data_IF_353982819639
#
_entry.id   IF_353982819639
#
_cell.length_a   1.000
_cell.length_b   1.000
_cell.length_c   1.000
_cell.angle_alpha   90.00
_cell.angle_beta   90.00
_cell.angle_gamma   90.00
#
_symmetry.space_group_name_H-M   'P 1'
#
loop_
_entity.id
_entity.type
_entity.pdbx_description
1 polymer ?
#
# COMPACT_ATOMS: atom_id res chain seq x y z
N UNK A 1 11.55 -3.14 14.33
CA UNK A 1 13.01 -4.17 15.04
C UNK A 1 13.92 -3.56 13.41
N UNK A 2 15.05 -2.88 14.60
CA UNK A 2 16.41 -2.82 14.20
C UNK A 2 17.05 -3.64 13.48
N UNK A 3 17.10 -3.70 12.03
CA UNK A 3 18.48 -4.77 11.91
C UNK A 3 19.62 -5.10 12.24
N UNK A 4 19.34 -6.17 13.15
CA UNK A 4 21.04 -6.19 13.27
C UNK A 4 21.95 -6.62 12.27
N UNK A 5 23.12 -6.08 12.19
CA UNK A 5 24.28 -6.33 11.65
C UNK A 5 24.23 -8.14 11.37
N UNK A 6 25.05 -8.67 10.04
CA UNK A 6 24.94 -10.01 9.93
C UNK A 6 26.57 -10.64 11.06
N UNK A 7 25.67 -11.50 11.98
CA UNK A 7 26.42 -12.13 13.03
C UNK A 7 26.29 -11.67 13.64
N UNK A 8 25.68 -10.75 14.52
CA UNK A 8 24.95 -10.90 15.92
C UNK A 8 24.03 -11.64 16.20
N UNK A 9 23.85 -12.30 17.14
CA UNK A 9 22.53 -13.20 17.87
C UNK A 9 21.85 -12.03 18.56
N UNK A 10 20.76 -12.21 18.88
CA UNK A 10 19.67 -11.14 18.77
C UNK A 10 20.11 -10.87 20.09
N UNK A 11 20.37 -9.92 20.88
CA UNK A 11 20.50 -9.81 22.51
C UNK A 11 19.05 -10.19 22.41
N UNK A 12 18.60 -10.46 24.15
CA UNK A 12 17.20 -10.33 24.56
C UNK A 12 16.57 -8.83 25.12
N UNK A 13 16.37 -8.12 24.08
CA UNK A 13 16.11 -6.97 24.14
C UNK A 13 14.43 -7.51 24.10
N UNK A 14 13.51 -7.39 25.05
CA UNK A 14 12.47 -7.03 24.82
C UNK A 14 11.54 -6.64 23.67
N UNK A 15 10.92 -7.02 23.33
CA UNK A 15 10.11 -6.26 22.11
C UNK A 15 9.34 -5.27 23.30
N UNK A 16 9.04 -3.81 22.51
CA UNK A 16 8.22 -3.11 22.89
C UNK A 16 6.81 -3.62 23.40
N UNK A 17 6.18 -4.39 22.18
CA UNK A 17 5.51 -4.88 22.29
C UNK A 17 5.02 -6.47 21.62
N UNK A 18 4.59 -7.04 22.43
CA UNK A 18 4.34 -8.84 22.02
C UNK A 18 3.26 -9.24 20.68
N UNK A 19 3.27 -8.46 19.79
CA UNK A 19 2.91 -8.77 18.66
C UNK A 19 3.42 -8.08 17.44
N UNK A 20 2.73 -7.94 15.99
CA UNK A 20 3.52 -7.65 14.72
C UNK A 20 2.34 -6.55 14.29
N UNK A 21 3.10 -5.72 13.22
CA UNK A 21 2.57 -4.60 12.37
C UNK A 21 3.42 -3.05 13.26
N UNK A 22 3.94 -3.11 14.14
CA UNK A 22 4.13 -1.77 14.70
C UNK A 22 4.53 -0.94 14.07
N UNK A 23 3.72 0.11 14.32
CA UNK A 23 3.97 1.53 13.26
C UNK A 23 3.86 2.64 14.61
N UNK A 24 5.53 3.38 14.53
CA UNK A 24 5.86 4.07 15.23
C UNK A 24 5.07 5.30 14.84
N UNK A 25 4.52 6.33 15.79
CA UNK A 25 3.84 7.88 15.27
C UNK A 25 4.93 8.67 16.49
N UNK A 26 5.77 9.81 15.57
CA UNK A 26 5.85 10.95 16.48
C UNK A 26 4.73 12.08 16.80
N UNK A 27 4.45 12.80 17.52
CA UNK A 27 3.50 13.76 17.45
C UNK A 27 4.58 15.12 17.60
N UNK A 28 3.69 16.23 17.33
CA UNK A 28 4.44 17.53 16.89
C UNK A 28 5.02 17.71 18.05
N UNK A 29 4.39 17.82 19.30
CA UNK A 29 5.84 18.19 20.89
C UNK A 29 6.21 17.02 20.91
N UNK A 30 6.81 15.91 20.29
CA UNK A 30 8.13 15.04 20.28
C UNK A 30 7.53 13.21 21.27
N UNK A 31 6.10 13.68 21.77
CA UNK A 31 5.79 12.49 22.44
C UNK A 31 5.57 11.40 21.37
N UNK A 32 5.99 10.29 21.37
CA UNK A 32 6.15 8.72 20.87
C UNK A 32 5.02 8.12 20.92
N UNK A 33 3.99 7.50 20.04
CA UNK A 33 3.69 6.61 20.28
C UNK A 33 3.67 5.40 19.36
N UNK A 34 3.38 3.61 19.59
CA UNK A 34 3.26 2.96 18.88
C UNK A 34 1.81 2.43 18.82
N UNK A 35 1.40 2.02 17.36
CA UNK A 35 0.36 1.35 17.05
C UNK A 35 0.82 -0.39 16.61
N UNK A 36 0.13 -1.40 16.67
CA UNK A 36 0.15 -2.28 16.27
C UNK A 36 -1.18 -3.29 16.00
N UNK A 37 -1.11 -4.80 15.55
CA UNK A 37 -1.92 -5.34 15.25
C UNK A 37 -3.38 -5.31 15.92
N UNK A 38 -4.74 -5.74 15.82
CA UNK A 38 -5.51 -5.74 16.76
C UNK A 38 -6.02 -4.74 17.31
N UNK A 39 -6.05 -3.57 17.03
CA UNK A 39 -5.99 -1.55 16.70
C UNK A 39 -5.50 -1.61 18.17
N UNK A 40 -4.30 -1.97 18.40
CA UNK A 40 -3.84 -1.54 20.21
C UNK A 40 -3.06 -1.04 19.60
N UNK A 41 -2.68 0.60 20.87
CA UNK A 41 -1.73 1.27 20.95
C UNK A 41 -1.07 2.00 22.14
N UNK A 42 0.17 2.68 22.33
CA UNK A 42 0.24 2.66 23.42
C UNK A 42 0.84 4.08 23.15
N UNK A 43 1.39 4.74 24.38
CA UNK A 43 2.73 5.55 24.46
C UNK A 43 4.15 5.20 24.79
N UNK A 44 5.24 5.42 24.02
CA UNK A 44 6.42 5.08 24.33
C UNK A 44 7.16 6.26 25.42
N UNK A 45 8.07 5.82 26.05
CA UNK A 45 9.01 6.07 27.20
C UNK A 45 9.76 6.68 26.37
N UNK A 46 10.53 7.92 26.92
CA UNK A 46 11.08 9.21 26.38
C UNK A 46 12.11 8.32 25.60
N UNK A 47 13.04 7.22 26.38
CA UNK A 47 13.83 6.44 25.33
C UNK A 47 13.22 5.75 23.95
N UNK A 48 12.06 5.82 24.15
CA UNK A 48 11.11 5.14 22.56
C UNK A 48 11.47 3.67 22.74
N UNK A 49 12.09 2.81 23.82
CA UNK A 49 12.27 1.67 23.90
C UNK A 49 11.00 0.39 24.76
N UNK A 50 10.43 1.63 25.75
CA UNK A 50 9.17 0.81 26.70
C UNK A 50 8.14 1.65 26.35
N UNK A 51 6.53 0.48 26.56
CA UNK A 51 5.47 1.60 26.55
C UNK A 51 5.86 2.55 27.90
N UNK A 52 5.02 3.77 27.71
CA UNK A 52 4.96 4.52 29.18
C UNK A 52 3.19 4.25 29.41
N UNK A 53 3.06 3.15 30.66
CA UNK A 53 1.58 2.71 30.87
C UNK A 53 1.15 1.54 29.66
N UNK A 54 -0.02 1.17 30.37
CA UNK A 54 -0.84 0.35 30.13
C UNK A 54 -1.43 0.93 28.42
N UNK A 55 -1.12 -0.58 27.63
CA UNK A 55 -1.60 -0.44 26.34
C UNK A 55 -3.71 0.10 26.03
N UNK A 56 -3.90 0.81 25.27
CA UNK A 56 -5.16 1.14 24.67
C UNK A 56 -5.52 -0.22 23.52
N UNK A 57 -6.65 -0.32 23.62
CA UNK A 57 -7.48 -1.25 22.20
C UNK A 57 -8.53 0.37 21.83
N UNK A 58 -8.06 0.90 20.47
CA UNK A 58 -8.89 2.25 19.82
C UNK A 58 -9.87 1.50 19.70
N UNK A 59 -11.18 2.29 19.76
CA UNK A 59 -12.37 1.94 19.17
C UNK A 59 -12.39 2.37 17.84
N UNK A 60 -12.85 1.36 16.91
CA UNK A 60 -13.08 1.91 15.73
C UNK A 60 -15.14 0.96 15.10
N UNK A 61 -15.22 2.76 14.30
CA UNK A 61 -16.60 1.77 13.91
C UNK A 61 -16.75 0.56 13.10
N UNK A 62 -15.78 -0.32 12.48
CA UNK A 62 -15.75 -1.67 12.19
C UNK A 62 -15.42 -2.74 12.81
N UNK A 63 -15.90 -3.80 12.74
CA UNK A 63 -15.24 -4.70 14.38
C UNK A 63 -14.63 -5.62 13.00
N UNK A 64 -14.30 -7.01 13.56
CA UNK A 64 -13.64 -8.25 13.04
C UNK A 64 -12.04 -7.99 12.70
N UNK A 65 -11.52 -9.18 12.11
CA UNK A 65 -9.93 -8.99 11.35
C UNK A 65 -9.42 -7.31 11.39
N UNK A 66 -7.98 -7.36 11.71
CA UNK A 66 -7.95 -5.81 11.72
C UNK A 66 -6.24 -6.18 12.09
N UNK A 67 -5.51 -5.17 10.61
CA UNK A 67 -3.99 -5.08 10.48
C UNK A 67 -3.34 -4.09 9.68
N UNK A 68 -2.26 -4.14 10.00
CA UNK A 68 -1.75 -2.54 9.02
C UNK A 68 -2.14 -1.60 9.43
N UNK A 69 -2.07 -1.09 11.28
CA UNK A 69 -2.35 0.14 11.15
C UNK A 69 -1.06 1.10 10.91
N UNK A 70 -1.56 2.64 10.46
CA UNK A 70 -1.31 3.90 10.36
C UNK A 70 -1.52 4.83 10.66
N UNK A 71 -0.57 6.13 11.61
CA UNK A 71 -1.36 6.60 12.64
C UNK A 71 -0.43 7.91 11.86
N UNK A 72 -0.89 8.74 11.12
CA UNK A 72 -0.35 10.05 10.94
C UNK A 72 -1.29 11.17 10.90
N UNK A 73 -0.65 12.67 11.48
CA UNK A 73 -1.71 13.87 11.91
C UNK A 73 -1.64 15.20 10.28
N UNK A 74 -2.76 15.37 10.39
CA UNK A 74 -2.74 16.44 9.40
C UNK A 74 -3.95 17.75 9.91
N UNK A 75 -2.91 18.73 9.60
CA UNK A 75 -3.76 20.08 10.06
C UNK A 75 -4.54 19.82 11.53
N UNK A 76 -4.20 19.68 12.23
CA UNK A 76 -4.66 19.23 13.72
C UNK A 76 -5.22 17.71 13.75
N UNK A 77 -5.42 17.05 12.54
CA UNK A 77 -6.80 15.59 12.79
C UNK A 77 -5.33 14.48 13.04
N UNK A 78 -5.61 13.55 13.83
CA UNK A 78 -5.56 12.71 13.72
C UNK A 78 -5.96 11.56 13.35
N UNK A 79 -5.50 10.80 12.00
CA UNK A 79 -5.58 9.43 11.25
C UNK A 79 -5.11 8.34 11.19
N UNK A 80 -6.56 7.50 12.03
CA UNK A 80 -5.93 6.04 12.08
C UNK A 80 -6.58 5.26 11.28
N UNK A 81 -5.76 4.52 10.25
CA UNK A 81 -6.02 3.84 9.56
C UNK A 81 -5.84 2.39 9.61
N UNK A 82 -6.60 1.88 9.33
CA UNK A 82 -6.47 0.15 9.81
C UNK A 82 -6.95 -0.68 8.19
N UNK A 83 -6.73 -1.79 8.03
CA UNK A 83 -7.09 -2.78 7.30
C UNK A 83 -7.82 -3.84 7.57
N UNK A 84 -8.73 -4.35 6.79
CA UNK A 84 -10.10 -4.97 7.42
C UNK A 84 -10.15 -6.07 6.34
N UNK A 85 -10.48 -7.04 6.91
CA UNK A 85 -11.05 -8.73 6.47
C UNK A 85 -9.50 -9.42 5.70
N UNK A 86 -9.17 -10.23 5.13
CA UNK A 86 -8.24 -10.68 4.77
C UNK A 86 -7.98 -10.93 3.24
N UNK A 87 -6.96 -11.44 2.53
CA UNK A 87 -6.63 -11.69 1.28
C UNK A 87 -7.11 -11.13 0.47
N UNK A 88 -7.55 -11.54 -0.80
CA UNK A 88 -8.61 -10.87 -1.88
C UNK A 88 -9.53 -9.87 -1.28
N UNK A 89 -10.26 -9.62 -0.20
CA UNK A 89 -11.30 -8.98 0.04
C UNK A 89 -10.51 -7.94 1.48
N UNK A 90 -9.21 -7.52 1.31
CA UNK A 90 -8.36 -6.21 1.46
C UNK A 90 -9.18 -5.20 1.73
N UNK A 91 -9.70 -4.14 2.87
CA UNK A 91 -9.83 -2.88 2.50
C UNK A 91 -9.09 -2.16 3.21
N UNK A 92 -9.38 -0.83 3.40
CA UNK A 92 -8.60 -0.07 4.47
C UNK A 92 -9.43 1.06 4.85
N UNK A 93 -9.74 1.37 6.46
CA UNK A 93 -10.78 1.94 6.47
C UNK A 93 -10.19 2.81 7.58
N UNK A 94 -10.55 3.80 7.75
CA UNK A 94 -9.82 5.08 8.96
C UNK A 94 -11.05 5.66 9.84
N UNK A 95 -10.39 6.37 10.85
CA UNK A 95 -11.10 6.96 12.00
C UNK A 95 -10.28 8.45 11.63
N UNK A 96 -11.04 9.27 12.73
CA UNK A 96 -10.32 10.38 12.85
C UNK A 96 -10.55 11.33 14.40
N UNK A 97 -9.36 11.82 14.28
CA UNK A 97 -9.78 12.13 16.04
C UNK A 97 -9.21 13.67 16.05
N UNK A 98 -9.54 14.70 16.82
CA UNK A 98 -9.34 16.25 17.16
C UNK A 98 -8.35 16.31 18.29
N UNK A 99 -8.46 15.52 19.36
CA UNK A 99 -7.87 15.19 20.60
C UNK A 99 -6.66 14.67 20.91
N UNK A 100 -6.57 13.39 20.27
CA UNK A 100 -4.92 12.59 20.66
C UNK A 100 -4.84 11.49 19.87
N UNK A 101 -3.43 10.73 19.53
CA UNK A 101 -3.65 10.13 18.92
C UNK A 101 -3.84 8.93 19.82
N UNK A 102 -4.35 8.74 20.66
CA UNK A 102 -5.00 7.65 21.55
C UNK A 102 -6.66 7.79 21.56
N UNK A 103 -7.13 8.96 21.63
CA UNK A 103 -8.28 8.96 22.14
C UNK A 103 -9.62 10.07 20.72
N UNK A 104 -10.53 10.03 21.18
CA UNK A 104 -11.28 11.34 20.79
C UNK A 104 -11.47 10.10 19.38
N UNK A 105 -11.29 8.84 19.01
CA UNK A 105 -11.18 8.81 17.44
C UNK A 105 -13.29 8.68 17.41
N UNK A 106 -13.91 9.04 16.23
CA UNK A 106 -15.14 8.95 15.55
C UNK A 106 -14.86 8.51 13.97
N UNK A 107 -15.51 8.32 13.62
CA UNK A 107 -16.03 7.85 12.21
C UNK A 107 -16.41 8.70 11.16
N UNK A 108 -15.61 8.76 10.09
CA UNK A 108 -16.01 10.26 9.46
C UNK A 108 -17.20 10.13 8.99
N UNK A 109 -17.74 10.86 8.64
CA UNK A 109 -19.10 11.15 7.81
C UNK A 109 -19.08 10.58 6.42
N UNK A 110 -20.30 10.33 6.35
CA UNK A 110 -19.94 9.34 4.74
C UNK A 110 -19.48 8.36 4.77
N UNK A 111 -18.20 7.75 3.25
CA UNK A 111 -17.31 6.79 3.86
C UNK A 111 -16.06 6.77 4.36
N UNK A 112 -16.15 5.46 5.60
CA UNK A 112 -14.90 5.41 5.91
C UNK A 112 -13.63 4.42 5.77
N UNK A 113 -14.49 3.47 4.71
CA UNK A 113 -13.34 3.03 3.88
C UNK A 113 -13.02 3.61 2.53
N UNK A 114 -11.79 4.10 2.29
CA UNK A 114 -11.15 4.70 1.41
C UNK A 114 -10.13 4.09 0.19
N UNK A 115 -9.87 2.95 0.44
CA UNK A 115 -9.42 2.03 -0.42
C UNK A 115 -9.98 0.64 -0.37
N UNK A 116 -10.13 0.06 -1.43
CA UNK A 116 -10.53 -1.37 -1.85
C UNK A 116 -10.21 -1.88 -2.94
N UNK A 117 -10.95 -3.14 -3.56
CA UNK A 117 -10.31 -3.48 -4.87
C UNK A 117 -11.02 -2.87 -6.09
N UNK A 118 -10.55 -3.06 -7.02
CA UNK A 118 -10.62 -2.53 -8.28
C UNK A 118 -10.68 -2.89 -9.00
N UNK A 119 -12.04 -3.64 -9.69
CA UNK A 119 -12.05 -4.89 -10.75
C UNK A 119 -11.67 -3.64 -12.32
N UNK A 120 -12.09 -2.87 -12.82
CA UNK A 120 -11.43 -2.17 -13.79
C UNK A 120 -10.19 -1.79 -14.16
N UNK A 121 -9.63 -2.04 -13.08
CA UNK A 121 -7.89 -1.83 -13.02
C UNK A 121 -6.82 -2.64 -12.24
N UNK A 122 -8.05 -4.25 -12.32
CA UNK A 122 -7.63 -5.34 -11.79
C UNK A 122 -6.40 -5.77 -10.43
N UNK A 123 -6.60 -4.52 -9.51
CA UNK A 123 -5.85 -3.99 -8.08
C UNK A 123 -7.26 -5.08 -7.01
N UNK A 124 -6.53 -5.72 -6.34
CA UNK A 124 -7.69 -7.05 -5.71
C UNK A 124 -6.83 -6.77 -4.08
N UNK A 125 -7.50 -6.61 -3.51
CA UNK A 125 -7.34 -6.88 -2.09
C UNK A 125 -6.36 -5.93 -1.28
N UNK A 126 -6.34 -4.79 -1.47
CA UNK A 126 -5.02 -3.68 -1.54
C UNK A 126 -5.41 -3.12 0.09
N UNK A 127 -4.57 -3.37 0.83
CA UNK A 127 -4.30 -3.70 2.72
C UNK A 127 -2.81 -3.54 2.85
N UNK A 128 -2.54 -3.45 4.34
CA UNK A 128 -1.46 -3.36 5.20
C UNK A 128 -0.70 -2.10 4.13
N UNK A 129 -0.98 -1.07 4.78
CA UNK A 129 -0.17 0.20 3.72
C UNK A 129 0.57 0.78 4.40
N UNK A 130 1.11 1.96 4.64
CA UNK A 130 1.74 2.97 5.02
C UNK A 130 1.06 4.51 4.45
N UNK A 131 1.45 5.67 4.73
CA UNK A 131 1.69 6.71 4.65
C UNK A 131 2.96 7.48 4.17
N UNK A 132 2.97 8.05 3.27
CA UNK A 132 4.19 8.99 2.94
C UNK A 132 4.12 10.45 2.94
N UNK A 133 4.57 11.51 3.08
CA UNK A 133 4.38 12.74 3.17
C UNK A 133 5.44 13.32 2.48
N UNK A 134 5.06 14.33 1.20
CA UNK A 134 6.06 14.96 0.99
C UNK A 134 5.96 15.88 0.80
N UNK A 135 6.82 16.71 1.77
CA UNK A 135 6.62 17.98 2.20
C UNK A 135 6.85 19.41 1.10
N UNK A 136 7.76 18.53 0.48
CA UNK A 136 8.10 20.04 -0.73
C UNK A 136 7.05 20.08 -1.92
N UNK A 137 6.31 18.99 -1.89
CA UNK A 137 4.69 19.12 -2.68
C UNK A 137 3.74 19.26 -2.16
N UNK A 138 3.71 19.35 -0.29
CA UNK A 138 2.33 18.82 -0.08
C UNK A 138 1.29 17.54 -0.55
N UNK A 139 2.17 16.51 -0.83
CA UNK A 139 1.26 15.35 -1.60
C UNK A 139 1.50 14.41 -0.25
N UNK A 140 0.67 13.47 -0.20
CA UNK A 140 0.48 12.68 0.54
C UNK A 140 0.24 10.89 -0.12
N UNK A 141 0.94 10.07 0.28
CA UNK A 141 1.05 8.84 -0.86
C UNK A 141 0.64 7.88 0.24
N UNK A 142 0.29 6.94 -0.11
CA UNK A 142 -0.79 5.65 0.47
C UNK A 142 0.33 4.80 -0.46
N UNK A 143 1.21 4.22 0.53
CA UNK A 143 0.97 2.68 -0.14
C UNK A 143 0.88 1.38 0.03
N UNK A 144 0.36 0.83 -0.29
CA UNK A 144 -0.20 -0.57 0.21
C UNK A 144 0.11 -1.93 -0.36
N UNK A 145 -0.11 -2.98 -0.12
CA UNK A 145 0.47 -3.95 -0.77
C UNK A 145 -0.52 -4.45 -1.52
N UNK A 146 -1.05 -5.17 -2.81
CA UNK A 146 -2.12 -5.71 -3.45
C UNK A 146 -1.90 -7.07 -3.18
N UNK A 147 -2.87 -8.08 -2.80
CA UNK A 147 -2.75 -9.35 -2.77
C UNK A 147 -2.81 -10.91 -3.31
N UNK A 148 -3.39 -9.37 -4.63
CA UNK A 148 -3.72 -10.68 -5.85
C UNK A 148 -4.06 -12.08 -5.85
N UNK A 149 -3.37 -12.96 -6.49
CA UNK A 149 -3.96 -14.14 -6.71
C UNK A 149 -3.82 -15.44 -5.56
N UNK A 150 -4.18 -15.48 -4.77
CA UNK A 150 -3.32 -15.95 -3.81
C UNK A 150 -2.44 -16.03 -2.31
N UNK A 151 -2.33 -14.62 -2.42
CA UNK A 151 -1.08 -13.82 -1.83
C UNK A 151 0.13 -14.37 -2.49
N UNK A 152 0.42 -14.82 -3.36
CA UNK A 152 1.81 -15.54 -3.83
C UNK A 152 2.43 -14.44 -4.50
N UNK A 153 2.00 -13.47 -4.64
CA UNK A 153 2.65 -12.13 -5.85
C UNK A 153 2.29 -10.64 -5.42
N UNK A 154 2.09 -10.94 -3.94
CA UNK A 154 2.13 -9.62 -3.29
C UNK A 154 2.96 -8.68 -3.71
N UNK A 155 2.42 -7.51 -4.11
CA UNK A 155 3.31 -6.31 -5.04
C UNK A 155 2.90 -4.98 -3.92
N UNK A 156 4.04 -4.05 -3.67
CA UNK A 156 3.75 -2.62 -3.61
C UNK A 156 3.02 -1.98 -4.77
N UNK A 157 1.62 -1.37 -4.46
CA UNK A 157 1.74 0.03 -5.20
C UNK A 157 1.52 1.31 -4.09
N UNK A 158 1.48 2.58 -4.97
CA UNK A 158 1.22 3.70 -4.46
C UNK A 158 0.50 4.35 -5.04
N UNK A 159 -0.69 5.39 -4.36
CA UNK A 159 -1.57 5.97 -4.72
C UNK A 159 -1.54 7.60 -4.43
N UNK A 160 -1.59 8.34 -4.71
CA UNK A 160 -1.90 9.58 -3.84
C UNK A 160 -3.12 9.83 -3.36
N UNK A 161 -2.95 10.60 -2.02
CA UNK A 161 -3.99 10.20 -1.43
C UNK A 161 -4.69 12.15 -0.90
N UNK A 162 -5.71 12.04 -1.33
CA UNK A 162 -6.57 13.38 -1.67
C UNK A 162 -7.46 13.50 -0.33
N UNK A 163 -7.90 14.55 -0.10
CA UNK A 163 -8.67 15.15 1.69
C UNK A 163 -9.92 16.60 0.72
N UNK A 164 -10.94 15.95 1.55
CA UNK A 164 -12.15 17.03 1.31
C UNK A 164 -11.63 18.07 2.06
N UNK A 165 -11.97 18.91 2.05
CA UNK A 165 -12.17 20.40 2.73
C UNK A 165 -12.27 20.25 4.38
N UNK A 166 -12.98 19.28 4.69
CA UNK A 166 -13.49 18.79 5.77
C UNK A 166 -12.15 17.84 6.61
N UNK A 167 -11.56 17.64 5.37
CA UNK A 167 -10.43 16.63 6.34
C UNK A 167 -10.64 15.04 5.80
N UNK A 168 -12.06 15.10 5.49
CA UNK A 168 -12.23 13.53 5.39
C UNK A 168 -11.53 13.07 4.10
N UNK A 169 -10.87 11.79 4.17
CA UNK A 169 -10.19 10.95 2.55
C UNK A 169 -10.96 10.59 1.86
N UNK A 170 -10.22 10.93 0.61
CA UNK A 170 -11.29 10.72 -0.89
C UNK A 170 -11.31 9.15 -0.93
N UNK A 171 -12.09 8.88 -1.84
CA UNK A 171 -12.09 7.40 -1.89
C UNK A 171 -10.73 7.59 -3.05
N UNK A 172 -10.03 6.34 -2.47
CA UNK A 172 -8.96 6.17 -3.86
C UNK A 172 -9.14 4.97 -4.41
N UNK A 173 -8.87 5.10 -5.87
CA UNK A 173 -9.40 3.84 -6.67
C UNK A 173 -7.80 3.36 -7.14
N UNK A 174 -7.51 2.17 -7.16
CA UNK A 174 -5.65 1.59 -7.06
C UNK A 174 -5.79 1.53 -8.35
N UNK A 175 -4.79 1.41 -8.89
CA UNK A 175 -4.11 1.26 -9.88
C UNK A 175 -2.91 0.87 -9.96
N UNK A 176 -2.37 0.52 -11.23
CA UNK A 176 -1.25 -0.16 -11.24
C UNK A 176 0.18 0.72 -11.88
N UNK A 177 -0.25 2.28 -12.24
CA UNK A 177 0.93 3.30 -12.63
C UNK A 177 1.65 3.62 -11.53
N UNK A 178 1.03 3.56 -10.35
CA UNK A 178 2.01 4.34 -9.57
C UNK A 178 1.86 5.70 -9.43
N UNK A 179 3.03 6.51 -8.78
CA UNK A 179 2.68 7.92 -8.19
C UNK A 179 3.50 8.62 -9.23
N UNK A 180 4.12 8.12 -10.00
CA UNK A 180 5.19 8.79 -11.13
C UNK A 180 6.64 9.33 -10.27
N UNK A 181 6.90 10.56 -11.02
CA UNK A 181 8.29 11.27 -10.09
C UNK A 181 6.87 12.10 -9.13
N UNK A 182 7.94 11.98 -7.58
CA UNK A 182 7.86 13.35 -7.13
C UNK A 182 8.34 14.90 -7.55
N UNK A 183 7.48 15.52 -7.15
CA UNK A 183 7.55 17.03 -7.85
C UNK A 183 9.22 17.67 -7.21
N UNK A 184 9.42 16.85 -6.04
CA UNK A 184 11.09 17.25 -5.74
C UNK A 184 11.68 16.80 -6.61
N UNK A 185 11.54 15.62 -7.76
CA UNK A 185 12.41 15.98 -8.96
C UNK A 185 11.82 16.68 -10.40
N UNK A 186 12.28 18.12 -10.21
CA UNK A 186 11.25 19.14 -11.10
C UNK A 186 12.00 18.77 -12.62
N UNK A 187 12.51 17.46 -12.68
CA UNK A 187 13.29 17.11 -13.71
C UNK A 187 12.24 16.22 -14.91
N UNK A 188 11.75 16.60 -15.79
CA UNK A 188 10.77 15.59 -16.55
C UNK A 188 11.79 14.61 -17.14
N UNK A 189 11.19 13.33 -16.69
CA UNK A 189 12.34 12.16 -17.47
C UNK A 189 11.50 11.06 -18.81
N UNK A 190 11.17 11.84 -19.74
CA UNK A 190 10.15 11.41 -20.43
C UNK A 190 10.74 9.80 -20.83
N UNK A 191 9.60 8.83 -20.60
CA UNK A 191 9.57 7.81 -20.74
C UNK A 191 10.04 7.24 -22.21
N UNK A 192 11.49 7.67 -22.79
CA UNK A 192 11.82 7.13 -24.47
C UNK A 192 11.23 6.15 -24.91
N UNK A 193 10.87 4.71 -24.11
CA UNK A 193 10.85 3.25 -24.67
C UNK A 193 9.25 3.74 -25.31
N UNK A 194 8.21 4.31 -24.31
CA UNK A 194 6.80 4.19 -24.39
C UNK A 194 6.41 4.04 -26.04
N UNK A 195 7.05 4.40 -26.78
CA UNK A 195 6.44 4.67 -28.31
C UNK A 195 7.61 3.97 -29.09
N UNK A 196 8.22 2.93 -28.64
CA UNK A 196 9.21 1.89 -29.34
C UNK A 196 8.83 1.00 -29.66
N UNK A 197 9.95 0.26 -30.64
CA UNK A 197 9.32 -1.04 -31.00
C UNK A 197 10.04 -1.79 -29.85
N UNK A 198 9.72 -2.85 -29.55
CA UNK A 198 9.57 -4.25 -28.97
C UNK A 198 10.35 -5.64 -29.15
N UNK A 199 11.64 -5.82 -29.35
CA UNK A 199 11.97 -7.17 -29.94
C UNK A 199 11.77 -8.36 -28.54
N UNK A 200 11.39 -9.47 -28.14
CA UNK A 200 11.55 -10.37 -27.46
C UNK A 200 11.93 -11.75 -28.10
N UNK A 201 12.85 -12.32 -27.62
CA UNK A 201 13.25 -13.83 -27.69
C UNK A 201 11.74 -14.32 -27.94
N UNK A 202 11.19 -14.50 -27.06
CA UNK A 202 10.15 -15.26 -26.66
C UNK A 202 8.71 -14.53 -25.97
N UNK A 203 7.55 -14.91 -25.59
CA UNK A 203 6.72 -14.67 -24.54
C UNK A 203 6.15 -15.48 -23.58
N UNK A 204 6.20 -15.41 -22.55
CA UNK A 204 4.91 -16.41 -22.02
C UNK A 204 3.94 -16.20 -21.89
N UNK A 205 3.02 -17.62 -21.88
CA UNK A 205 1.96 -17.55 -22.54
C UNK A 205 0.78 -17.15 -21.10
N UNK A 206 0.16 -16.47 -21.45
CA UNK A 206 -1.22 -15.02 -20.80
C UNK A 206 -1.51 -16.89 -19.27
N UNK A 207 -1.35 -16.13 -18.11
CA UNK A 207 -2.21 -16.69 -17.21
C UNK A 207 -3.45 -16.29 -16.71
N UNK A 208 -4.39 -17.15 -16.57
CA UNK A 208 -5.99 -17.11 -16.28
C UNK A 208 -6.08 -17.50 -14.80
N UNK A 209 -6.46 -16.43 -14.05
CA UNK A 209 -6.96 -16.91 -12.49
C UNK A 209 -8.81 -16.03 -12.01
N UNK A 210 -9.02 -17.01 -11.26
CA UNK A 210 -10.53 -16.59 -10.61
C UNK A 210 -10.16 -15.66 -9.06
N UNK A 211 -10.80 -14.32 -8.96
CA UNK A 211 -10.60 -13.61 -7.80
C UNK A 211 -12.36 -13.76 -7.42
N UNK A 212 -12.11 -14.30 -6.18
CA UNK A 212 -13.46 -13.90 -5.56
C UNK A 212 -13.40 -12.79 -4.44
N UNK A 213 -14.44 -11.91 -4.31
CA UNK A 213 -14.49 -10.78 -3.39
C UNK A 213 -15.89 -10.48 -2.63
N UNK A 214 -15.48 -10.70 -1.61
CA UNK A 214 -17.20 -10.89 -1.06
C UNK A 214 -16.77 -9.34 0.23
N UNK A 215 -16.27 -8.59 0.33
CA UNK A 215 -16.40 -7.24 0.60
C UNK A 215 -16.75 -6.28 -0.02
N UNK A 216 -18.16 -5.71 0.31
CA UNK A 216 -18.67 -4.73 -0.43
C UNK A 216 -17.92 -3.09 0.59
N UNK A 217 -17.37 -2.75 -0.89
CA UNK A 217 -17.02 -1.04 0.21
C UNK A 217 -18.32 -0.37 1.32
N UNK A 218 -18.21 0.56 2.33
CA UNK A 218 -19.29 1.12 2.81
C UNK A 218 -20.62 -0.16 3.49
N UNK A 219 -20.10 -1.27 3.47
CA UNK A 219 -20.72 -2.06 3.66
C UNK A 219 -20.40 -3.05 5.56
N UNK A 220 -21.31 -3.19 6.28
CA UNK A 220 -21.01 -3.95 7.41
C UNK A 220 -20.24 -5.12 6.76
N UNK A 221 -18.40 -5.57 7.33
CA UNK A 221 -18.23 -6.95 6.65
C UNK A 221 -19.31 -7.45 6.63
N UNK A 222 -19.65 -8.74 5.80
CA UNK A 222 -20.90 -9.37 5.12
C UNK A 222 -20.87 -10.63 5.93
N UNK A 223 -21.98 -10.84 6.38
CA UNK A 223 -22.39 -11.85 6.84
C UNK A 223 -22.08 -12.68 5.64
N UNK A 224 -21.85 -14.18 5.40
CA UNK A 224 -21.42 -14.65 4.85
C UNK A 224 -22.40 -14.76 3.44
N UNK A 225 -22.28 -14.41 2.77
CA UNK A 225 -22.58 -14.79 1.71
C UNK A 225 -22.84 -13.63 0.03
N UNK A 226 -22.11 -13.31 -0.31
CA UNK A 226 -21.74 -12.98 -1.50
C UNK A 226 -20.95 -12.20 -1.84
N UNK A 227 -20.31 -14.06 -2.62
CA UNK A 227 -19.24 -13.96 -3.54
C UNK A 227 -19.68 -13.12 -5.05
N UNK A 228 -18.70 -12.14 -4.98
CA UNK A 228 -18.77 -11.76 -6.64
C UNK A 228 -17.35 -12.48 -7.27
N UNK A 229 -17.02 -12.63 -8.62
CA UNK A 229 -16.36 -13.48 -9.35
C UNK A 229 -15.44 -12.83 -10.07
N UNK A 230 -14.70 -12.45 -10.26
CA UNK A 230 -14.01 -11.99 -11.47
C UNK A 230 -12.79 -12.37 -11.97
N UNK A 231 -12.38 -12.76 -13.54
CA UNK A 231 -11.31 -13.21 -13.96
C UNK A 231 -10.19 -12.17 -14.27
N UNK A 232 -9.28 -12.54 -13.73
CA UNK A 232 -7.96 -11.89 -13.88
C UNK A 232 -6.97 -12.66 -15.14
N UNK A 233 -6.76 -11.47 -16.07
CA UNK A 233 -6.00 -12.13 -16.55
C UNK A 233 -4.04 -11.79 -17.00
N UNK A 234 -3.30 -12.44 -16.31
CA UNK A 234 -1.83 -11.77 -16.77
C UNK A 234 -1.19 -12.04 -17.81
N UNK A 235 -0.92 -11.24 -18.82
CA UNK A 235 -0.31 -11.40 -20.33
C UNK A 235 1.56 -11.03 -19.87
N UNK A 236 2.31 -11.35 -20.56
CA UNK A 236 3.61 -11.13 -20.39
C UNK A 236 4.47 -10.76 -21.59
N UNK A 237 3.71 -9.71 -22.32
CA UNK A 237 4.12 -9.41 -23.57
C UNK A 237 5.21 -8.03 -23.49
N UNK A 238 6.10 -8.04 -24.41
CA UNK A 238 7.65 -7.06 -24.74
C UNK A 238 7.15 -6.04 -24.64
N UNK A 239 5.87 -5.47 -24.66
CA UNK A 239 5.55 -4.26 -24.55
C UNK A 239 5.15 -3.40 -22.92
N UNK A 240 5.60 -4.77 -22.24
CA UNK A 240 5.29 -4.29 -20.84
C UNK A 240 6.10 -3.74 -19.92
N UNK A 241 7.30 -4.03 -20.38
CA UNK A 241 8.75 -3.31 -20.06
C UNK A 241 8.44 -1.85 -20.26
N UNK A 242 7.63 -1.09 -20.68
CA UNK A 242 7.41 0.47 -21.10
C UNK A 242 6.16 0.94 -21.28
N UNK A 243 5.39 0.39 -20.53
CA UNK A 243 3.67 0.68 -20.53
C UNK A 243 3.83 1.59 -18.85
N UNK A 244 4.35 1.47 -18.51
CA UNK A 244 4.00 2.57 -17.22
C UNK A 244 3.16 2.25 -16.31
N UNK A 245 3.37 0.82 -16.50
CA UNK A 245 2.58 -0.47 -15.14
C UNK A 245 3.52 -1.09 -13.97
N UNK A 246 2.92 -0.75 -13.12
CA UNK A 246 3.96 -1.69 -11.60
C UNK A 246 3.87 -3.14 -11.55
N UNK A 247 2.38 -3.14 -12.18
CA UNK A 247 1.69 -4.20 -12.31
C UNK A 247 1.81 -5.10 -13.48
N UNK A 248 2.31 -4.97 -14.69
CA UNK A 248 2.92 -5.55 -15.33
C UNK A 248 3.97 -5.94 -15.94
N UNK A 249 4.25 -6.81 -16.65
CA UNK A 249 6.06 -7.24 -16.51
C UNK A 249 6.37 -8.09 -18.17
N UNK A 250 7.21 -8.11 -18.70
CA UNK A 250 7.74 -9.40 -19.78
C UNK A 250 8.48 -10.45 -19.10
N UNK A 251 7.91 -11.31 -19.49
CA UNK A 251 8.24 -12.82 -19.06
C UNK A 251 8.62 -13.55 -20.27
N UNK A 252 10.13 -14.04 -20.92
CA UNK A 252 9.89 -15.14 -21.36
C UNK A 252 9.68 -16.57 -21.12
N UNK A 253 9.18 -17.05 -22.36
CA UNK A 253 8.54 -18.80 -22.17
C UNK A 253 9.71 -19.28 -21.22
N UNK A 254 9.03 -20.03 -20.59
CA UNK A 254 9.90 -21.25 -19.44
C UNK A 254 10.76 -22.04 -20.56
N UNK A 255 10.61 -22.34 -21.61
CA UNK A 255 11.76 -23.14 -22.67
C UNK A 255 12.81 -22.45 -23.40
N UNK A 256 12.86 -20.69 -23.16
CA UNK A 256 13.77 -20.26 -23.52
C UNK A 256 15.02 -20.00 -22.73
N UNK A 257 16.22 -20.31 -23.48
CA UNK A 257 17.29 -20.73 -22.28
C UNK A 257 17.98 -19.03 -22.65
N UNK A 258 17.38 -18.42 -23.69
CA UNK A 258 18.70 -17.31 -23.55
C UNK A 258 17.76 -16.16 -23.57
N UNK A 259 16.96 -15.50 -22.66
CA UNK A 259 15.71 -14.64 -22.89
C UNK A 259 16.65 -13.37 -23.41
N UNK A 260 16.12 -12.61 -23.75
CA UNK A 260 16.47 -11.06 -24.37
C UNK A 260 15.00 -10.39 -24.60
N UNK A 261 15.24 -9.07 -24.42
CA UNK A 261 14.37 -8.00 -25.13
C UNK A 261 15.00 -6.62 -25.94
N UNK A 262 15.06 -6.45 -26.71
CA UNK A 262 15.33 -4.93 -27.82
C UNK A 262 13.93 -4.14 -27.54
N UNK A 263 14.55 -3.08 -26.86
CA UNK A 263 13.95 -1.74 -27.12
C UNK A 263 14.53 -1.10 -28.13
N UNK A 264 13.56 -0.64 -29.66
CA UNK A 264 14.17 0.01 -30.30
C UNK A 264 13.71 1.64 -30.64
N UNK A 265 14.41 2.37 -30.28
CA UNK A 265 13.71 3.79 -29.86
C UNK A 265 13.63 4.51 -31.12
N UNK A 266 13.64 3.63 -32.40
CA UNK A 266 13.31 4.53 -33.82
C UNK A 266 14.80 5.09 -34.42
N UNK A 267 14.96 6.11 -33.48
CA UNK A 267 16.30 7.26 -33.76
C UNK A 267 16.98 7.28 -32.97
N UNK A 268 18.50 7.78 -32.89
CA UNK A 268 19.34 8.00 -31.74
C UNK A 268 18.97 8.36 -30.85
N UNK A 269 19.08 8.99 -29.43
CA UNK A 269 18.41 9.37 -28.71
C UNK A 269 19.80 9.28 -27.50
N UNK A 270 19.52 10.60 -26.70
CA UNK A 270 20.49 10.31 -25.31
C UNK A 270 19.57 9.94 -24.13
N UNK A 271 20.12 8.77 -23.81
CA UNK A 271 19.55 8.02 -22.85
C UNK A 271 20.08 7.97 -21.08
N UNK A 272 19.50 8.80 -20.65
CA UNK A 272 20.31 9.39 -19.52
C UNK A 272 19.53 7.94 -18.37
N UNK A 273 18.99 7.03 -18.47
CA UNK A 273 18.93 6.10 -17.22
C UNK A 273 18.22 4.91 -17.96
N UNK A 274 18.63 3.46 -17.45
CA UNK A 274 17.75 2.31 -17.95
C UNK A 274 17.39 1.85 -16.44
N UNK A 275 16.02 1.52 -16.19
CA UNK A 275 15.46 0.77 -15.47
C UNK A 275 15.18 -0.25 -15.08
N UNK A 276 15.18 -1.58 -15.05
CA UNK A 276 15.26 -3.10 -14.52
C UNK A 276 14.57 -3.54 -13.93
#
# INVERSE_FOLDING_TARGET
QGLLPPGEEGTDSPAVVDDIDGEPFINDDGSGYIFWRRRNAGRLSADRLHLDGEPVTLATARQGYSEGPVMFKRKGIYYYIYTLSGHQNYVNAYMMSRESPLTGFVKPEGNDIFLFSSPENQVWGPGHGNMFYDEGTDEYIFLYLEYGDGGTTRQVYANRMEFNDDGTIKTLIPDMRGVGYLAASQETRPNLALQSHFYASSEKSPRTSVVNIETQPNQPLPEKGSVKSYTRTHTYQATHVADESNGTRWMAADTDSSPFITVDLKEIRKVGECQL
#
